data_IF_461003532618
#
_entry.id   IF_461003532618
#
_cell.length_a   1.000
_cell.length_b   1.000
_cell.length_c   1.000
_cell.angle_alpha   90.00
_cell.angle_beta   90.00
_cell.angle_gamma   90.00
#
_symmetry.space_group_name_H-M   'P 1'
#
loop_
_entity.id
_entity.type
_entity.pdbx_description
1 polymer ?
#
# COMPACT_ATOMS: atom_id res chain seq x y z
N UNK A 1 -21.17 12.96 39.41
CA UNK A 1 -20.78 11.82 39.06
C UNK A 1 -19.63 11.23 38.55
N UNK A 2 -18.40 10.74 39.58
CA UNK A 2 -17.28 10.22 39.21
C UNK A 2 -17.75 9.14 37.97
N UNK A 3 -17.24 10.14 36.34
CA UNK A 3 -16.70 9.16 35.89
C UNK A 3 -16.09 8.05 35.84
N UNK A 4 -16.44 6.41 35.70
CA UNK A 4 -15.56 5.59 35.93
C UNK A 4 -14.58 5.23 34.56
N UNK A 5 -13.93 5.87 34.78
CA UNK A 5 -12.48 5.68 33.61
C UNK A 5 -12.01 3.45 33.65
N UNK A 6 -12.72 2.79 33.45
CA UNK A 6 -12.50 1.63 33.36
C UNK A 6 -13.32 0.23 33.85
N UNK A 7 -14.50 0.20 33.31
CA UNK A 7 -15.97 -0.32 33.16
C UNK A 7 -15.57 -1.58 32.05
N UNK A 8 -13.90 -1.89 31.23
CA UNK A 8 -14.69 -2.50 30.38
C UNK A 8 -13.39 -3.90 30.81
N UNK A 9 -14.28 -4.84 30.98
CA UNK A 9 -13.45 -6.18 30.98
C UNK A 9 -12.19 -6.70 30.44
N UNK A 10 -11.55 -7.36 31.05
CA UNK A 10 -10.06 -7.85 30.49
C UNK A 10 -10.46 -8.73 29.39
N UNK A 11 -11.70 -9.45 29.30
CA UNK A 11 -11.44 -10.48 28.32
C UNK A 11 -12.34 -9.74 27.16
N UNK A 12 -12.98 -8.47 27.41
CA UNK A 12 -13.30 -8.15 26.41
C UNK A 12 -11.97 -6.74 25.76
N UNK A 13 -11.00 -6.44 26.37
CA UNK A 13 -9.79 -6.00 26.17
C UNK A 13 -8.72 -6.53 25.12
N UNK A 14 -8.93 -8.25 25.55
CA UNK A 14 -8.12 -9.02 24.48
C UNK A 14 -8.56 -9.91 23.48
N UNK A 15 -9.93 -9.29 23.84
CA UNK A 15 -10.71 -9.91 22.30
C UNK A 15 -10.42 -8.60 21.13
N UNK A 16 -10.66 -7.20 21.85
CA UNK A 16 -10.28 -6.32 20.95
C UNK A 16 -9.01 -5.75 20.66
N UNK A 17 -7.87 -6.69 21.41
CA UNK A 17 -6.61 -5.89 20.86
C UNK A 17 -6.16 -7.61 20.04
N UNK A 18 -6.82 -8.23 19.83
CA UNK A 18 -6.65 -9.63 18.61
C UNK A 18 -6.99 -9.16 18.16
N UNK A 19 -8.17 -8.69 17.78
CA UNK A 19 -9.15 -7.93 16.65
C UNK A 19 -8.27 -7.13 15.83
N UNK A 20 -7.21 -6.49 16.60
CA UNK A 20 -6.81 -5.08 15.73
C UNK A 20 -5.54 -5.96 15.55
N UNK A 21 -4.99 -7.06 16.21
CA UNK A 21 -3.57 -7.69 15.90
C UNK A 21 -3.83 -8.15 14.54
N UNK A 22 -5.11 -8.82 14.30
CA UNK A 22 -5.56 -9.65 12.93
C UNK A 22 -5.49 -8.33 12.22
N UNK A 23 -6.01 -7.18 12.37
CA UNK A 23 -6.23 -6.63 11.37
C UNK A 23 -5.01 -5.41 10.82
N UNK A 24 -4.23 -5.74 11.87
CA UNK A 24 -2.72 -5.15 11.50
C UNK A 24 -1.87 -5.78 10.62
N UNK A 25 -2.06 -7.48 10.70
CA UNK A 25 -1.25 -8.64 10.02
C UNK A 25 -2.29 -8.30 8.80
N UNK A 26 -3.62 -7.92 8.63
CA UNK A 26 -3.90 -8.11 7.03
C UNK A 26 -3.53 -7.20 6.67
N UNK A 27 -3.31 -5.98 7.21
CA UNK A 27 -3.14 -4.75 6.50
C UNK A 27 -1.51 -4.62 5.97
N UNK A 28 -0.37 -5.39 6.83
CA UNK A 28 0.51 -6.20 6.22
C UNK A 28 0.82 -6.94 4.76
N UNK A 29 0.22 -7.76 4.89
CA UNK A 29 -0.27 -8.36 4.10
C UNK A 29 -0.25 -8.03 2.87
N UNK A 30 -1.70 -7.05 3.05
CA UNK A 30 -1.71 -6.07 1.54
C UNK A 30 -0.49 -5.07 1.47
N UNK A 31 0.05 -4.89 2.54
CA UNK A 31 1.48 -3.84 1.99
C UNK A 31 2.48 -5.04 1.29
N UNK A 32 2.48 -5.75 1.37
CA UNK A 32 3.78 -6.63 1.51
C UNK A 32 3.25 -6.94 -0.08
N UNK A 33 1.91 -7.19 -0.53
CA UNK A 33 1.33 -7.87 -2.00
C UNK A 33 1.34 -6.17 -2.73
N UNK A 34 1.50 -5.37 -2.29
CA UNK A 34 1.57 -3.92 -3.58
C UNK A 34 2.79 -3.87 -3.57
N UNK A 35 3.88 -3.58 -2.64
CA UNK A 35 4.86 -3.62 -2.60
C UNK A 35 5.14 -4.43 -3.77
N UNK A 36 5.17 -5.83 -3.41
CA UNK A 36 6.01 -7.36 -4.39
C UNK A 36 4.89 -6.52 -6.30
N UNK A 37 4.23 -6.30 -6.33
CA UNK A 37 3.45 -6.05 -7.22
C UNK A 37 3.93 -4.38 -8.02
N UNK A 38 4.47 -3.61 -7.23
CA UNK A 38 4.90 -2.00 -7.35
C UNK A 38 6.72 -2.51 -7.66
N UNK A 39 7.04 -3.56 -7.41
CA UNK A 39 8.33 -3.92 -7.36
C UNK A 39 8.95 -4.87 -9.01
N UNK A 40 7.86 -5.78 -9.42
CA UNK A 40 7.55 -5.97 -10.64
C UNK A 40 7.07 -4.77 -11.77
N UNK A 41 6.28 -3.66 -11.80
CA UNK A 41 6.11 -2.53 -12.55
C UNK A 41 7.34 -1.81 -12.46
N UNK A 42 8.38 -1.80 -11.42
CA UNK A 42 9.68 -0.99 -10.95
C UNK A 42 10.63 -1.32 -12.55
N UNK A 43 10.19 -2.87 -12.54
CA UNK A 43 11.04 -2.92 -13.23
C UNK A 43 10.83 -3.04 -15.09
N UNK A 44 9.27 -2.73 -15.01
CA UNK A 44 9.09 -2.14 -16.54
C UNK A 44 9.50 -0.71 -16.96
N UNK A 45 9.40 0.31 -15.17
CA UNK A 45 9.21 1.88 -15.40
C UNK A 45 10.56 2.26 -16.44
N UNK A 46 11.65 1.74 -16.44
CA UNK A 46 12.54 2.24 -17.71
C UNK A 46 12.40 2.24 -19.02
N UNK A 47 11.33 0.57 -19.00
CA UNK A 47 11.22 0.37 -20.88
C UNK A 47 9.99 1.53 -20.84
N UNK A 48 9.36 2.05 -20.21
CA UNK A 48 7.98 2.70 -20.04
C UNK A 48 8.72 4.08 -20.47
N UNK A 49 9.78 4.52 -19.51
CA UNK A 49 10.47 5.30 -19.91
C UNK A 49 11.04 5.54 -21.49
N UNK A 50 11.59 4.60 -21.65
CA UNK A 50 12.10 4.81 -23.05
C UNK A 50 11.05 4.53 -24.29
N UNK A 51 9.88 4.01 -23.93
CA UNK A 51 9.31 3.87 -24.98
C UNK A 51 7.77 5.55 -24.77
N UNK A 52 8.43 6.50 -24.13
CA UNK A 52 7.78 7.60 -23.81
C UNK A 52 9.26 8.57 -24.77
N UNK A 53 9.85 8.70 -24.31
CA UNK A 53 11.16 9.35 -24.69
C UNK A 53 11.35 8.77 -26.48
N UNK A 54 11.22 7.55 -26.90
CA UNK A 54 11.23 7.35 -27.95
C UNK A 54 9.83 7.86 -28.89
N UNK A 55 8.52 8.15 -28.02
CA UNK A 55 7.28 9.03 -29.12
C UNK A 55 7.52 10.47 -28.91
N UNK A 56 8.03 10.47 -27.79
CA UNK A 56 8.50 12.24 -28.13
C UNK A 56 9.44 12.30 -28.99
N UNK A 57 10.61 11.75 -29.45
CA UNK A 57 11.38 11.60 -30.58
C UNK A 57 10.86 11.71 -32.19
N UNK A 58 10.11 10.54 -32.41
CA UNK A 58 8.98 10.24 -33.22
C UNK A 58 8.32 11.34 -33.67
N UNK A 59 7.11 12.06 -32.59
CA UNK A 59 6.85 13.14 -32.86
C UNK A 59 7.24 14.34 -33.21
N UNK A 60 8.58 14.75 -32.16
CA UNK A 60 9.31 15.27 -32.77
C UNK A 60 10.06 15.88 -34.30
N UNK A 61 10.23 14.46 -34.75
CA UNK A 61 10.77 13.72 -36.29
C UNK A 61 9.83 14.25 -37.07
N UNK A 62 8.32 13.64 -36.63
CA UNK A 62 7.20 13.93 -37.71
C UNK A 62 6.40 15.28 -37.90
N UNK A 63 6.42 16.24 -36.76
CA UNK A 63 6.59 17.45 -36.36
C UNK A 63 7.49 18.47 -37.60
N UNK A 64 8.66 17.93 -37.44
CA UNK A 64 9.83 18.80 -38.13
C UNK A 64 9.81 18.63 -40.20
#
# INVERSE_FOLDING_TARGET
>A
MPTSRGDIDTDSLLKIILVLVVVWLALEVIGALIESLAAVLGLARPIVGLAVLALIVLWLLDEI
#
